data_IF_251802507474
#
_entry.id   IF_251802507474
#
_cell.length_a   1.000
_cell.length_b   1.000
_cell.length_c   1.000
_cell.angle_alpha   90.00
_cell.angle_beta   90.00
_cell.angle_gamma   90.00
#
_symmetry.space_group_name_H-M   'P 1'
#
loop_
_entity.id
_entity.type
_entity.pdbx_description
1 polymer ?
#
# COMPACT_ATOMS: atom_id res chain seq x y z
N UNK A 1 0.68 5.26 1.47
CA UNK A 1 0.06 3.77 1.32
C UNK A 1 -0.67 3.14 1.97
N UNK A 2 -0.22 2.27 2.71
CA UNK A 2 -0.88 1.24 3.57
C UNK A 2 -2.27 2.31 5.02
N UNK A 3 -1.67 3.03 5.41
CA UNK A 3 -2.19 4.52 6.00
C UNK A 3 -2.93 4.74 5.36
N UNK A 4 -3.55 5.25 3.92
CA UNK A 4 -4.24 5.59 3.29
C UNK A 4 -4.96 5.09 2.57
N UNK A 5 -4.98 3.59 2.74
CA UNK A 5 -5.57 2.40 2.55
C UNK A 5 -6.32 1.91 3.45
N UNK A 6 -6.00 2.15 5.02
CA UNK A 6 -7.05 2.48 6.57
C UNK A 6 -7.78 3.42 6.18
N UNK A 7 -7.60 4.70 5.65
CA UNK A 7 -8.18 6.01 5.72
C UNK A 7 -9.36 5.58 4.90
N UNK A 8 -9.32 5.21 3.82
CA UNK A 8 -10.55 4.57 2.98
C UNK A 8 -11.15 3.88 3.46
N UNK A 9 -10.87 2.46 4.33
CA UNK A 9 -11.24 1.26 4.99
C UNK A 9 -12.04 2.34 6.00
N UNK A 10 -11.84 3.01 6.89
CA UNK A 10 -12.34 3.99 7.94
C UNK A 10 -13.58 4.62 7.26
N UNK A 11 -13.26 5.52 6.00
CA UNK A 11 -14.33 6.24 5.34
C UNK A 11 -15.87 5.61 4.79
N UNK A 12 -15.02 4.16 4.51
CA UNK A 12 -16.34 3.42 3.98
C UNK A 12 -16.85 2.41 5.21
N UNK A 13 -16.67 2.78 6.77
CA UNK A 13 -17.32 2.64 7.68
C UNK A 13 -16.73 1.35 8.22
N UNK A 14 -15.57 0.65 7.63
CA UNK A 14 -14.60 -0.28 7.76
C UNK A 14 -13.49 -0.63 8.99
N UNK A 15 -13.25 -1.70 9.85
CA UNK A 15 -11.92 -1.46 10.25
C UNK A 15 -11.28 -2.61 10.46
N UNK A 16 -9.85 -2.77 10.30
CA UNK A 16 -9.08 -4.28 10.18
C UNK A 16 -9.01 -4.37 11.78
N UNK A 17 -9.35 -5.92 12.22
CA UNK A 17 -9.40 -6.55 13.02
C UNK A 17 -7.81 -7.58 12.82
N UNK A 18 -7.68 -8.08 14.08
CA UNK A 18 -6.94 -9.37 14.02
C UNK A 18 -5.33 -8.74 13.97
N UNK A 19 -4.46 -10.10 14.03
CA UNK A 19 -3.22 -9.93 14.04
C UNK A 19 -2.22 -10.06 12.53
N UNK A 20 -3.56 -9.80 11.62
CA UNK A 20 -2.80 -9.85 10.53
C UNK A 20 -3.56 -8.83 9.06
N UNK A 21 -3.66 -7.49 10.13
CA UNK A 21 -4.26 -6.22 9.75
C UNK A 21 -3.94 -5.82 8.41
N UNK A 22 -2.36 -6.05 7.89
CA UNK A 22 -2.24 -5.15 6.49
C UNK A 22 -2.84 -5.72 5.72
N UNK A 23 -2.71 -7.30 5.88
CA UNK A 23 -3.07 -8.42 4.25
C UNK A 23 -4.90 -7.93 4.01
N UNK A 24 -5.80 -7.60 4.94
CA UNK A 24 -7.08 -7.00 4.97
C UNK A 24 -7.13 -5.96 5.02
N UNK A 25 -6.42 -5.47 4.75
CA UNK A 25 -6.32 -3.60 4.19
C UNK A 25 -6.22 -3.57 2.50
N UNK A 26 -5.32 -4.28 2.16
CA UNK A 26 -4.65 -5.23 0.98
C UNK A 26 -6.02 -5.37 -0.08
N UNK A 27 -6.79 -6.62 1.08
CA UNK A 27 -7.48 -6.95 0.51
C UNK A 27 -8.95 -6.48 0.15
N UNK A 28 -9.05 -5.16 1.08
CA UNK A 28 -10.05 -4.40 0.68
C UNK A 28 -10.27 -3.14 -0.58
N UNK A 29 -8.65 -3.15 -0.02
CA UNK A 29 -8.57 -1.86 -1.41
C UNK A 29 -8.74 -2.72 -2.94
N UNK A 30 -8.67 -4.24 -2.95
CA UNK A 30 -9.13 -4.99 -4.14
C UNK A 30 -10.41 -4.40 -4.71
N UNK A 31 -11.58 -3.90 -4.13
CA UNK A 31 -12.84 -3.15 -4.33
C UNK A 31 -12.77 -2.42 -4.84
N UNK A 32 -11.29 -1.23 -5.03
CA UNK A 32 -11.86 0.11 -5.46
C UNK A 32 -10.47 0.56 -6.41
N UNK A 33 -9.39 -0.29 -6.20
CA UNK A 33 -8.37 -0.15 -7.16
C UNK A 33 -8.04 -0.83 -8.13
N UNK A 34 -7.09 -0.50 -9.16
CA UNK A 34 -6.85 -1.27 -10.04
C UNK A 34 -5.85 -2.41 -10.07
N UNK A 35 -5.66 -3.22 -10.73
CA UNK A 35 -4.65 -4.57 -10.30
C UNK A 35 -3.63 -4.09 -10.60
N UNK A 36 -3.08 -3.49 -11.71
CA UNK A 36 -1.06 -2.44 -11.42
C UNK A 36 -1.23 -2.01 -10.18
N UNK A 37 -2.21 -0.68 -9.95
CA UNK A 37 -2.02 -0.55 -8.20
C UNK A 37 -2.26 -1.52 -7.07
N UNK A 38 -2.52 -2.04 -7.21
CA UNK A 38 -3.09 -3.61 -6.26
C UNK A 38 -1.88 -4.28 -6.13
N UNK A 39 -0.94 -4.71 -7.14
CA UNK A 39 0.08 -5.52 -7.04
C UNK A 39 1.28 -4.67 -6.36
N UNK A 40 1.18 -3.07 -7.01
CA UNK A 40 2.23 -2.47 -6.48
C UNK A 40 2.06 -2.32 -5.20
N UNK A 41 0.88 -2.30 -4.32
CA UNK A 41 0.53 -1.93 -2.92
C UNK A 41 1.32 -3.00 -1.83
N UNK A 42 0.78 -4.16 -2.59
CA UNK A 42 0.83 -5.74 -2.08
C UNK A 42 2.56 -5.73 -1.86
N UNK A 43 3.38 -5.60 -3.24
CA UNK A 43 4.90 -5.65 -3.31
C UNK A 43 5.74 -4.53 -2.49
N UNK A 44 5.00 -3.73 -2.52
CA UNK A 44 5.86 -2.62 -1.15
C UNK A 44 5.87 -3.12 -0.05
N UNK A 45 4.13 -3.53 0.39
CA UNK A 45 4.45 -3.92 1.66
C UNK A 45 4.74 -4.94 2.07
N UNK A 46 4.51 -5.94 1.06
CA UNK A 46 6.23 -6.81 1.43
C UNK A 46 7.85 -6.67 1.48
N UNK A 47 8.13 -5.80 0.91
CA UNK A 47 9.44 -4.83 0.92
C UNK A 47 9.69 -4.44 2.16
N UNK A 48 9.23 -3.63 2.66
CA UNK A 48 8.71 -2.94 3.67
C UNK A 48 9.10 -3.98 5.21
N UNK A 49 8.71 -5.26 5.16
CA UNK A 49 9.09 -6.21 6.24
C UNK A 49 10.03 -7.04 5.52
N UNK A 50 10.58 -7.25 4.25
CA UNK A 50 11.79 -7.55 3.93
C UNK A 50 13.17 -6.61 4.29
N UNK A 51 12.97 -5.37 4.10
CA UNK A 51 14.04 -3.87 4.33
C UNK A 51 14.51 -3.92 5.86
N UNK A 52 13.18 -4.70 6.72
CA UNK A 52 13.92 -4.09 8.05
C UNK A 52 14.56 -5.44 8.55
N UNK A 53 15.22 -6.57 7.35
CA UNK A 53 16.11 -7.47 8.12
C UNK A 53 17.17 -7.69 6.56
N UNK A 54 17.20 -6.94 5.65
CA UNK A 54 17.97 -7.02 4.76
C UNK A 54 19.32 -5.78 4.78
N UNK A 55 20.61 -6.21 4.27
CA UNK A 55 21.91 -5.81 4.19
C UNK A 55 21.58 -4.36 3.64
N UNK A 56 22.30 -3.30 4.12
CA UNK A 56 22.22 -2.14 2.98
C UNK A 56 22.82 -2.44 2.01
N UNK A 57 22.02 -2.29 0.71
CA UNK A 57 22.77 -2.11 -0.98
C UNK A 57 21.52 -2.80 -1.48
N UNK A 58 20.04 -3.79 -0.71
CA UNK A 58 19.38 -4.50 -1.69
C UNK A 58 18.32 -3.52 -2.50
N UNK A 59 18.01 -2.37 -2.18
CA UNK A 59 17.58 -1.96 -2.59
C UNK A 59 18.07 -0.27 -4.20
N UNK A 60 17.83 -0.34 -5.02
CA UNK A 60 18.98 0.49 -5.98
C UNK A 60 18.14 1.93 -6.18
N UNK A 61 18.70 2.59 -6.47
CA UNK A 61 18.00 4.28 -6.04
C UNK A 61 16.92 4.34 -7.38
N UNK A 62 16.86 3.44 -8.42
CA UNK A 62 15.69 3.63 -9.21
C UNK A 62 14.76 2.90 -8.80
N UNK A 63 14.65 2.11 -8.02
CA UNK A 63 13.51 0.94 -7.29
C UNK A 63 13.28 1.86 -6.62
N UNK A 64 13.89 2.63 -5.14
CA UNK A 64 13.41 3.57 -4.65
C UNK A 64 12.92 4.62 -4.66
N UNK A 65 13.22 5.41 -6.26
CA UNK A 65 12.15 6.38 -7.15
C UNK A 65 11.06 5.65 -7.43
N UNK A 66 11.09 5.11 -8.34
CA UNK A 66 10.09 4.32 -8.65
C UNK A 66 8.63 3.79 -7.87
N UNK A 67 9.27 3.65 -6.38
CA UNK A 67 8.67 3.01 -5.31
C UNK A 67 7.70 4.66 -4.33
N UNK A 68 8.39 5.78 -4.79
CA UNK A 68 7.72 6.97 -4.76
C UNK A 68 6.87 7.41 -5.55
N UNK A 69 6.76 7.25 -7.18
CA UNK A 69 6.12 7.22 -7.72
C UNK A 69 4.90 6.59 -7.76
N UNK A 70 5.46 5.69 -7.58
CA UNK A 70 3.71 4.38 -7.36
C UNK A 70 3.15 4.86 -6.18
N UNK A 71 3.47 5.47 -5.03
CA UNK A 71 3.43 5.79 -3.65
C UNK A 71 2.33 7.05 -3.65
N UNK A 72 2.78 7.85 -4.81
CA UNK A 72 2.32 9.52 -5.27
C UNK A 72 0.88 9.07 -5.93
N UNK A 73 1.16 8.22 -7.22
CA UNK A 73 -0.44 7.70 -7.65
C UNK A 73 -1.10 6.71 -6.96
N UNK A 74 -0.65 6.40 -5.88
CA UNK A 74 -1.78 5.39 -5.07
C UNK A 74 -2.47 6.22 -4.17
N UNK A 75 -1.88 7.65 -3.36
CA UNK A 75 -2.26 8.31 -2.74
C UNK A 75 -3.45 8.82 -3.85
N UNK A 76 -3.23 9.74 -4.71
CA UNK A 76 -4.14 10.50 -5.54
C UNK A 76 -5.33 9.60 -5.75
N UNK A 77 -5.52 8.24 -5.93
CA UNK A 77 -6.44 7.35 -6.01
C UNK A 77 -7.23 7.39 -5.02
N UNK A 78 -6.83 6.97 -3.76
CA UNK A 78 -6.96 6.98 -2.45
C UNK A 78 -7.74 8.82 -2.08
N UNK A 79 -7.43 9.34 -2.39
CA UNK A 79 -7.76 10.68 -2.41
C UNK A 79 -8.99 11.16 -2.81
N UNK A 80 -8.98 10.73 -4.34
CA UNK A 80 -10.30 10.75 -5.08
C UNK A 80 -11.74 9.73 -4.47
N UNK A 81 -11.03 8.85 -4.25
CA UNK A 81 -12.19 7.77 -3.31
C UNK A 81 -13.08 8.70 -2.14
N UNK A 82 -12.31 9.16 -1.88
CA UNK A 82 -12.45 10.05 -0.09
C UNK A 82 -13.12 11.13 -0.38
N UNK A 83 -13.21 12.12 -1.91
CA UNK A 83 -13.99 12.69 -1.36
C UNK A 83 -15.56 12.68 -2.10
#
# INVERSE_FOLDING_TARGET
>A
MLQAARALMFAKGYRPSGNSQHIAVVRFAELFLDGETLVAFDRMRRKRHATVYDMAGTISELEAEGAITRADAFLDTVEALLR
#
